data_IF_932904750717
#
_entry.id   IF_932904750717
#
_cell.length_a   1.000
_cell.length_b   1.000
_cell.length_c   1.000
_cell.angle_alpha   90.00
_cell.angle_beta   90.00
_cell.angle_gamma   90.00
#
_symmetry.space_group_name_H-M   'P 1'
#
loop_
_entity.id
_entity.type
_entity.pdbx_description
1 polymer ?
#
# COMPACT_ATOMS: atom_id res chain seq x y z
N UNK A 1 -3.22 27.24 -19.99
CA UNK A 1 -2.71 27.61 -18.50
C UNK A 1 -3.70 26.69 -17.62
N UNK A 2 -2.82 25.61 -16.91
CA UNK A 2 -3.94 24.72 -16.13
C UNK A 2 -3.64 25.47 -15.01
N UNK A 3 -5.59 25.50 -14.18
CA UNK A 3 -5.41 26.16 -12.84
C UNK A 3 -4.99 25.09 -11.92
N UNK A 4 -3.70 25.39 -11.82
CA UNK A 4 -3.08 24.71 -10.70
C UNK A 4 -4.38 25.11 -9.50
N UNK A 5 -5.44 23.98 -8.95
CA UNK A 5 -6.46 24.01 -7.88
C UNK A 5 -5.26 24.11 -6.43
N UNK A 6 -5.39 25.48 -5.79
CA UNK A 6 -4.80 25.59 -4.76
C UNK A 6 -5.22 24.38 -3.42
N UNK A 7 -3.76 24.11 -3.20
CA UNK A 7 -3.99 23.16 -1.86
C UNK A 7 -4.69 23.40 -0.71
N UNK A 8 -6.38 22.90 -0.41
CA UNK A 8 -6.40 23.77 0.65
C UNK A 8 -7.19 22.21 2.00
N UNK A 9 -5.86 21.63 1.29
CA UNK A 9 -6.64 20.33 2.65
C UNK A 9 -5.32 20.36 3.86
N UNK A 10 -5.43 19.20 4.66
CA UNK A 10 -4.56 19.12 5.88
C UNK A 10 -3.12 19.12 5.17
N UNK A 11 -2.26 19.46 5.96
CA UNK A 11 -0.85 19.46 6.02
C UNK A 11 -0.67 18.20 5.44
N UNK A 12 0.49 17.70 4.06
CA UNK A 12 0.59 16.65 3.59
C UNK A 12 1.47 16.06 4.66
N UNK A 13 2.24 16.19 5.12
CA UNK A 13 3.03 15.80 6.56
C UNK A 13 2.52 15.25 7.62
N UNK A 14 0.99 15.74 7.82
CA UNK A 14 0.44 14.90 8.76
C UNK A 14 -0.77 13.97 8.14
N UNK A 15 -0.46 12.67 8.98
CA UNK A 15 -1.61 11.34 9.40
C UNK A 15 -1.60 11.37 10.62
N UNK A 16 -1.98 12.43 11.35
CA UNK A 16 -2.20 12.41 12.77
C UNK A 16 -3.46 11.53 12.93
N UNK A 17 -4.55 11.48 11.83
CA UNK A 17 -6.01 10.72 12.56
C UNK A 17 -6.14 10.19 11.27
N UNK A 18 -4.81 8.83 10.95
CA UNK A 18 -5.20 7.86 10.05
C UNK A 18 -5.70 6.72 10.66
N UNK A 19 -6.24 6.19 10.10
CA UNK A 19 -7.35 4.83 10.47
C UNK A 19 -6.26 3.47 10.44
N UNK A 20 -6.56 2.98 11.47
CA UNK A 20 -5.83 1.12 11.58
C UNK A 20 -6.98 0.47 10.46
N UNK A 21 -6.15 -0.62 10.16
CA UNK A 21 -6.67 -2.06 9.48
C UNK A 21 -8.06 -2.34 9.88
N UNK A 22 -8.52 -2.44 11.40
CA UNK A 22 -9.53 -2.67 11.63
C UNK A 22 -10.86 -1.64 11.52
N UNK A 23 -10.46 -0.16 11.70
CA UNK A 23 -11.21 0.83 10.64
C UNK A 23 -11.06 0.75 8.94
N UNK A 24 -10.06 0.42 8.38
CA UNK A 24 -10.05 0.42 6.89
C UNK A 24 -10.78 -1.04 6.78
N UNK A 25 -10.68 -2.11 7.49
CA UNK A 25 -11.41 -3.51 7.29
C UNK A 25 -13.32 -3.14 7.50
N UNK A 26 -13.75 -2.31 8.36
CA UNK A 26 -15.30 -1.96 8.24
C UNK A 26 -15.66 -0.95 7.33
N UNK A 27 -15.13 0.31 6.93
CA UNK A 27 -14.72 1.21 5.93
C UNK A 27 -14.91 0.16 4.88
N UNK A 28 -14.45 -0.36 4.31
CA UNK A 28 -14.48 -1.05 3.29
C UNK A 28 -15.19 -2.87 3.29
N UNK A 29 -16.09 -2.83 4.42
CA UNK A 29 -16.90 -4.25 4.26
C UNK A 29 -18.01 -4.63 3.14
N UNK A 30 -18.11 -5.41 1.99
CA UNK A 30 -18.75 -5.37 1.16
C UNK A 30 -18.16 -5.37 -0.14
N UNK A 31 -17.27 -4.76 -0.23
CA UNK A 31 -16.37 -4.60 -0.98
C UNK A 31 -15.77 -5.41 -1.68
N UNK A 32 -16.11 -5.71 -3.23
CA UNK A 32 -15.65 -7.05 -3.52
C UNK A 32 -14.62 -7.24 -4.53
N UNK A 33 -13.86 -5.60 -4.22
CA UNK A 33 -12.47 -5.01 -4.89
C UNK A 33 -11.21 -6.23 -4.07
N UNK A 34 -10.13 -6.97 -4.67
CA UNK A 34 -9.66 -7.13 -4.25
C UNK A 34 -8.32 -6.39 -3.55
N UNK A 35 -8.82 -5.35 -2.49
CA UNK A 35 -7.68 -4.63 -1.67
C UNK A 35 -7.04 -5.93 -1.04
N UNK A 36 -5.80 -4.85 -0.43
CA UNK A 36 -5.41 -4.86 0.83
C UNK A 36 -4.28 -3.88 1.54
N UNK A 37 -4.51 -4.66 3.00
CA UNK A 37 -3.40 -3.76 3.59
C UNK A 37 -1.78 -3.56 3.25
N UNK A 38 -1.21 -2.92 3.01
CA UNK A 38 0.27 -2.66 2.84
C UNK A 38 1.13 -1.84 3.68
N UNK A 39 2.53 -1.77 3.38
CA UNK A 39 3.68 -0.90 3.83
C UNK A 39 3.80 -1.82 5.55
N UNK A 40 3.50 -1.09 6.59
CA UNK A 40 4.17 -1.39 7.82
C UNK A 40 3.63 -2.53 8.85
N UNK A 41 2.33 -1.53 8.70
CA UNK A 41 0.97 -2.58 9.09
C UNK A 41 0.55 -3.69 8.45
N UNK A 42 0.92 -3.87 7.13
CA UNK A 42 0.59 -5.53 6.31
C UNK A 42 1.65 -6.33 7.20
N UNK A 43 2.66 -6.16 7.54
CA UNK A 43 4.01 -7.01 8.34
C UNK A 43 3.64 -7.14 9.74
N UNK A 44 3.08 -6.59 10.52
CA UNK A 44 2.20 -6.27 11.86
C UNK A 44 0.96 -7.35 11.56
N UNK A 45 -0.15 -7.31 10.83
CA UNK A 45 -1.00 -8.06 10.20
C UNK A 45 -0.35 -9.52 10.29
N UNK A 46 0.63 -9.88 9.82
CA UNK A 46 1.51 -11.13 9.19
C UNK A 46 1.68 -12.01 10.32
N UNK A 47 2.62 -10.91 11.68
CA UNK A 47 2.72 -11.32 12.49
C UNK A 47 1.88 -11.65 14.27
N UNK A 48 0.57 -11.16 13.02
CA UNK A 48 -0.48 -10.83 14.35
C UNK A 48 -0.32 -10.26 15.59
N UNK A 49 0.82 -9.15 15.67
CA UNK A 49 1.24 -8.55 16.70
C UNK A 49 1.10 -6.78 16.27
N UNK A 50 0.86 -6.03 16.81
CA UNK A 50 1.93 -4.60 16.42
C UNK A 50 3.27 -4.82 16.54
N UNK A 51 4.14 -4.70 15.93
CA UNK A 51 5.69 -4.01 15.88
C UNK A 51 5.84 -2.55 16.52
N UNK A 52 5.53 -1.52 16.05
CA UNK A 52 5.64 -0.40 16.69
C UNK A 52 4.50 0.41 16.05
N UNK A 53 4.70 1.63 16.29
CA UNK A 53 3.72 3.09 15.78
C UNK A 53 3.52 3.27 14.40
N UNK A 54 2.89 2.94 13.58
CA UNK A 54 2.49 3.49 12.62
C UNK A 54 2.12 4.73 12.13
N UNK A 55 2.44 5.62 11.53
CA UNK A 55 1.72 7.23 11.21
C UNK A 55 0.93 7.40 9.89
N UNK A 56 0.88 6.34 9.15
CA UNK A 56 -0.18 5.96 7.81
C UNK A 56 -0.38 5.03 7.94
N UNK A 57 -2.02 4.86 7.20
CA UNK A 57 -2.06 3.56 7.23
C UNK A 57 -2.32 3.14 5.44
N UNK A 58 -1.67 2.53 4.92
CA UNK A 58 -1.41 1.92 3.37
C UNK A 58 -2.65 0.89 2.68
N UNK A 59 -3.16 0.91 1.64
CA UNK A 59 -4.13 0.11 1.59
C UNK A 59 -3.60 -0.01 -0.05
N UNK A 60 -3.82 -1.15 -1.05
CA UNK A 60 -3.44 -1.23 -2.69
C UNK A 60 -4.33 -2.13 -3.05
N UNK A 61 -4.70 -1.65 -4.16
CA UNK A 61 -5.83 -2.24 -5.21
C UNK A 61 -5.74 -2.31 -6.87
N UNK A 62 -5.90 -3.64 -7.32
CA UNK A 62 -5.37 -3.47 -8.78
C UNK A 62 -6.74 -2.31 -9.69
N UNK A 63 -5.79 -1.66 -10.28
CA UNK A 63 -6.28 0.03 -10.77
C UNK A 63 -7.92 -0.50 -11.38
N UNK A 64 -7.53 -1.39 -11.99
CA UNK A 64 -9.65 -1.88 -12.90
C UNK A 64 -10.25 -1.69 -11.69
N UNK A 65 -10.11 -1.87 -10.80
CA UNK A 65 -11.57 -2.41 -9.20
C UNK A 65 -10.98 -0.87 -8.54
N UNK A 66 -10.14 -0.14 -8.60
CA UNK A 66 -9.85 1.66 -8.02
C UNK A 66 -11.31 2.14 -7.59
N UNK A 67 -12.33 2.09 -9.02
CA UNK A 67 -13.66 2.74 -8.77
C UNK A 67 -14.55 2.44 -8.04
N UNK A 68 -14.66 1.36 -7.06
CA UNK A 68 -15.50 0.10 -6.42
C UNK A 68 -15.07 1.27 -4.58
N UNK A 69 -13.80 1.12 -4.93
CA UNK A 69 -13.12 2.39 -3.24
C UNK A 69 -13.23 3.18 -3.81
N UNK A 70 -13.14 3.82 -4.64
CA UNK A 70 -13.63 5.31 -5.02
C UNK A 70 -14.97 5.37 -4.39
N UNK A 71 -15.95 5.01 -4.72
CA UNK A 71 -17.14 5.35 -4.80
C UNK A 71 -17.84 5.16 -3.18
N UNK A 72 -17.07 3.85 -2.67
CA UNK A 72 -17.04 3.54 -1.03
C UNK A 72 -17.03 4.76 -0.25
N UNK A 73 -15.42 4.64 -0.75
CA UNK A 73 -14.92 6.10 0.13
C UNK A 73 -15.36 7.39 0.37
N UNK A 74 -16.37 7.66 -1.04
CA UNK A 74 -17.02 8.86 -1.46
C UNK A 74 -18.26 8.89 -0.74
N UNK A 75 -19.22 7.76 -0.70
CA UNK A 75 -20.17 7.21 -0.28
C UNK A 75 -20.08 7.76 1.62
N UNK A 76 -19.07 7.41 1.99
CA UNK A 76 -18.96 7.28 3.31
C UNK A 76 -18.21 8.36 3.64
N UNK A 77 -18.23 9.69 2.91
CA UNK A 77 -17.76 11.39 2.91
C UNK A 77 -16.44 11.83 2.66
N UNK A 78 -15.68 10.75 2.45
CA UNK A 78 -14.23 11.43 2.28
C UNK A 78 -14.02 11.87 1.10
N UNK A 79 -13.36 12.76 0.91
CA UNK A 79 -12.06 13.29 -0.26
C UNK A 79 -11.73 13.15 -0.60
N UNK A 80 -11.15 12.69 -1.48
CA UNK A 80 -9.86 11.74 -2.28
C UNK A 80 -9.15 12.75 -2.93
N UNK A 81 -7.78 12.68 -2.97
CA UNK A 81 -6.65 12.96 -3.58
C UNK A 81 -5.76 12.73 -4.34
N UNK A 82 -5.62 13.11 -5.62
CA UNK A 82 -4.37 12.13 -6.41
C UNK A 82 -2.88 12.63 -5.99
N UNK A 83 -2.31 12.10 -5.77
CA UNK A 83 -0.58 12.28 -5.49
C UNK A 83 -0.21 12.28 -6.45
N UNK A 84 0.80 13.12 -6.89
CA UNK A 84 1.60 13.05 -8.40
C UNK A 84 2.75 13.96 -7.97
N UNK A 85 3.88 13.64 -8.28
CA UNK A 85 5.00 14.80 -7.74
C UNK A 85 4.71 15.27 -6.62
N UNK A 86 4.62 14.83 -5.55
CA UNK A 86 4.57 15.57 -4.08
C UNK A 86 3.17 16.49 -3.77
N UNK A 87 2.91 16.74 -4.71
CA UNK A 87 1.34 17.69 -4.72
C UNK A 87 0.26 16.51 -4.61
N UNK A 88 -0.78 16.78 -3.67
CA UNK A 88 -2.16 16.08 -4.08
C UNK A 88 -3.17 17.41 -4.31
N UNK A 89 -3.79 16.48 -5.31
CA UNK A 89 -4.99 16.97 -5.78
C UNK A 89 -6.37 16.34 -6.07
N UNK A 90 -7.06 17.54 -5.60
CA UNK A 90 -8.91 17.21 -5.43
C UNK A 90 -8.97 16.65 -6.19
N UNK A 91 -9.68 15.35 -6.35
CA UNK A 91 -10.72 14.84 -7.35
C UNK A 91 -12.27 14.91 -7.06
N UNK A 92 -12.64 15.35 -8.20
CA UNK A 92 -14.45 15.40 -8.16
C UNK A 92 -14.77 14.27 -8.16
N UNK A 93 -15.95 14.10 -7.53
CA UNK A 93 -16.59 12.86 -7.16
C UNK A 93 -16.91 11.71 -8.35
N UNK A 94 -16.40 10.54 -8.25
CA UNK A 94 -16.01 10.08 -9.49
C UNK A 94 -14.99 10.32 -10.57
N UNK A 95 -14.25 11.29 -10.24
CA UNK A 95 -13.31 11.60 -11.29
C UNK A 95 -12.03 10.56 -11.04
N UNK A 96 -11.47 9.72 -12.02
CA UNK A 96 -10.57 8.69 -11.63
C UNK A 96 -9.06 9.63 -12.14
N UNK A 97 -8.18 9.41 -11.82
CA UNK A 97 -7.00 9.61 -11.07
C UNK A 97 -6.34 9.22 -12.05
N UNK A 98 -5.49 10.02 -12.67
CA UNK A 98 -4.54 10.22 -14.26
C UNK A 98 -3.80 9.40 -13.94
N UNK A 99 -3.70 8.63 -15.43
CA UNK A 99 -2.90 7.64 -15.89
C UNK A 99 -1.56 7.18 -15.05
N UNK A 100 -0.98 8.14 -14.84
CA UNK A 100 0.38 8.14 -14.11
C UNK A 100 0.13 8.73 -12.54
N UNK A 101 -1.11 8.69 -11.72
CA UNK A 101 -1.78 8.48 -10.66
C UNK A 101 -1.60 6.96 -9.99
N UNK A 102 -0.46 6.76 -9.25
CA UNK A 102 -0.99 5.37 -8.43
C UNK A 102 -1.33 5.09 -7.02
N UNK A 103 -0.98 6.66 -6.29
CA UNK A 103 -1.37 6.93 -5.62
C UNK A 103 -2.49 7.82 -4.93
N UNK A 104 -3.41 7.87 -4.07
CA UNK A 104 -5.02 8.52 -3.77
C UNK A 104 -5.01 8.56 -2.23
N UNK A 105 -4.78 9.57 -1.99
CA UNK A 105 -4.93 9.97 0.03
C UNK A 105 -6.60 9.79 -0.08
N UNK A 106 -6.99 9.51 1.09
CA UNK A 106 -8.53 9.85 1.00
C UNK A 106 -8.63 10.72 2.49
N UNK A 107 -9.07 11.88 2.59
CA UNK A 107 -9.46 12.72 3.83
C UNK A 107 -10.83 12.50 4.34
N UNK A 108 -10.66 12.47 5.36
CA UNK A 108 -12.32 12.64 6.12
C UNK A 108 -12.62 14.67 6.61
N UNK A 109 -13.30 15.33 5.34
CA UNK A 109 -13.39 16.58 5.80
C UNK A 109 -14.32 17.67 7.20
N UNK A 110 -14.95 16.34 7.77
CA UNK A 110 -15.39 16.77 9.40
C UNK A 110 -14.10 17.35 10.19
N UNK A 111 -12.95 16.22 9.96
CA UNK A 111 -11.79 16.21 11.37
C UNK A 111 -10.42 16.93 10.54
N UNK A 112 -10.49 17.44 9.22
CA UNK A 112 -9.42 17.89 8.08
C UNK A 112 -8.40 17.15 8.35
N UNK A 113 -8.51 15.50 7.90
CA UNK A 113 -7.35 14.87 8.38
C UNK A 113 -7.45 13.31 7.08
N UNK A 114 -6.35 12.55 7.05
CA UNK A 114 -5.84 12.10 6.35
C UNK A 114 -6.27 10.48 7.41
N UNK A 115 -7.16 9.67 6.10
CA UNK A 115 -7.43 8.77 6.63
C UNK A 115 -6.83 7.32 6.28
N UNK A 116 -6.33 7.39 4.54
CA UNK A 116 -5.91 6.38 4.15
C UNK A 116 -4.98 6.88 2.68
N UNK A 117 -4.07 6.04 2.29
CA UNK A 117 -3.35 5.72 1.56
C UNK A 117 -3.56 4.81 0.09
N UNK A 118 -4.32 4.99 -1.23
CA UNK A 118 -4.60 4.15 -1.34
C UNK A 118 -3.57 4.02 -2.67
N UNK A 119 -3.06 2.88 -3.07
CA UNK A 119 -2.38 2.71 -4.32
C UNK A 119 -3.06 1.76 -5.01
N UNK A 120 -3.42 2.38 -6.45
CA UNK A 120 -3.81 1.47 -7.42
C UNK A 120 -2.11 1.04 -8.41
N UNK A 121 -2.81 -0.50 -8.32
CA UNK A 121 -1.65 -1.18 -8.88
C UNK A 121 -2.01 -1.78 -10.20
N UNK A 122 -0.88 -2.18 -10.88
CA UNK A 122 -1.01 -2.85 -12.11
C UNK A 122 -1.57 -4.34 -11.99
N UNK A 123 -1.70 -4.95 -12.42
CA UNK A 123 -2.44 -6.06 -12.47
C UNK A 123 -3.89 -6.63 -12.62
N UNK A 124 -4.63 -7.86 -12.09
CA UNK A 124 -5.79 -8.10 -12.08
C UNK A 124 -6.41 -9.02 -10.55
N UNK A 125 -7.76 -9.45 -10.48
CA UNK A 125 -7.68 -10.24 -9.58
C UNK A 125 -7.45 -11.40 -9.19
N UNK A 126 -6.22 -12.16 -10.27
CA UNK A 126 -5.75 -13.13 -10.13
C UNK A 126 -4.12 -13.28 -10.26
N UNK A 127 -3.91 -11.78 -10.83
CA UNK A 127 -2.24 -11.34 -10.92
C UNK A 127 -1.74 -10.30 -10.49
N UNK A 128 -0.70 -10.42 -9.41
CA UNK A 128 0.05 -8.96 -8.70
C UNK A 128 1.12 -8.73 -9.82
N UNK A 129 1.08 -7.80 -9.80
CA UNK A 129 2.38 -7.13 -10.69
C UNK A 129 3.27 -5.71 -10.00
N UNK A 130 4.70 -5.83 -10.10
CA UNK A 130 5.28 -4.55 -9.39
C UNK A 130 4.80 -3.50 -10.06
N UNK A 131 4.52 -2.98 -9.55
CA UNK A 131 3.75 -1.51 -10.33
C UNK A 131 5.04 -0.50 -10.74
N UNK A 132 6.51 -0.38 -9.69
CA UNK A 132 7.29 0.65 -10.39
C UNK A 132 8.31 0.08 -11.58
N UNK A 133 8.22 -1.13 -11.88
CA UNK A 133 8.40 -1.90 -13.26
C UNK A 133 8.11 -2.42 -14.05
N UNK A 134 7.21 -2.84 -13.26
CA UNK A 134 6.40 -3.69 -14.31
C UNK A 134 7.02 -5.78 -14.63
N UNK A 135 7.93 -5.78 -14.04
CA UNK A 135 9.12 -6.72 -14.52
C UNK A 135 8.96 -7.61 -13.38
N UNK A 136 8.20 -7.85 -12.97
CA UNK A 136 7.72 -8.67 -11.70
C UNK A 136 6.32 -8.85 -11.40
N UNK A 137 5.76 -10.49 -11.58
CA UNK A 137 4.58 -10.84 -11.34
C UNK A 137 4.30 -11.95 -10.33
N UNK A 138 3.27 -12.02 -9.74
CA UNK A 138 3.00 -13.38 -9.32
C UNK A 138 1.18 -13.56 -9.05
N UNK A 139 0.86 -14.47 -8.67
CA UNK A 139 -0.34 -14.96 -7.87
C UNK A 139 -0.76 -14.05 -7.39
N UNK A 140 -2.09 -13.34 -7.21
CA UNK A 140 -2.59 -12.25 -6.24
C UNK A 140 -2.57 -13.13 -4.70
N UNK A 141 -3.19 -14.66 -4.98
CA UNK A 141 -3.23 -15.27 -3.29
C UNK A 141 -2.18 -15.62 -3.03
N UNK A 142 -0.78 -15.49 -3.82
CA UNK A 142 0.45 -15.69 -3.22
C UNK A 142 1.00 -14.00 -3.24
N UNK A 143 0.48 -13.11 -3.36
CA UNK A 143 1.37 -11.84 -2.90
C UNK A 143 0.83 -11.60 -1.79
N UNK A 144 -0.81 -11.80 -1.42
CA UNK A 144 -1.28 -11.23 -0.34
C UNK A 144 -2.02 -12.44 0.48
N UNK A 145 -2.49 -12.00 2.25
CA UNK A 145 -2.71 -12.75 2.84
C UNK A 145 -3.66 -12.90 3.48
N UNK A 146 -4.20 -13.28 4.50
CA UNK A 146 -5.44 -12.53 5.56
C UNK A 146 -5.11 -13.46 6.86
N UNK A 147 -5.60 -12.20 7.65
CA UNK A 147 -5.69 -12.63 9.46
C UNK A 147 -6.86 -13.41 9.18
N UNK A 148 -7.03 -14.09 10.68
CA UNK A 148 -7.84 -14.94 11.47
C UNK A 148 -9.08 -14.29 11.21
N UNK A 149 -9.03 -12.74 11.47
CA UNK A 149 -10.48 -11.59 11.66
C UNK A 149 -10.62 -12.03 10.35
N UNK A 150 -9.94 -11.87 9.06
CA UNK A 150 -10.67 -11.77 7.72
C UNK A 150 -9.97 -10.36 6.95
N UNK A 151 -9.11 -9.95 7.55
CA UNK A 151 -8.31 -8.36 7.00
C UNK A 151 -7.24 -8.88 5.94
N UNK A 152 -7.61 -8.56 4.90
CA UNK A 152 -6.47 -8.47 3.64
C UNK A 152 -5.59 -7.47 4.14
N UNK A 153 -4.03 -8.71 3.82
CA UNK A 153 -2.81 -7.67 3.93
C UNK A 153 -1.62 -8.41 2.53
N UNK A 154 -0.98 -7.43 2.32
CA UNK A 154 0.23 -7.90 0.94
C UNK A 154 0.83 -8.53 2.20
N UNK A 155 1.99 -9.59 1.38
CA UNK A 155 2.28 -10.64 1.83
C UNK A 155 4.07 -9.74 2.01
N UNK A 156 4.44 -10.42 3.04
CA UNK A 156 5.76 -9.74 3.50
C UNK A 156 6.62 -10.06 2.77
N UNK A 157 7.35 -10.57 1.80
CA UNK A 157 7.98 -10.50 0.93
C UNK A 157 8.01 -9.36 -0.35
N UNK A 158 6.44 -9.15 -0.34
CA UNK A 158 6.17 -7.98 -1.23
C UNK A 158 6.52 -6.69 -0.57
N UNK A 159 6.19 -6.79 0.53
CA UNK A 159 6.65 -5.52 1.36
C UNK A 159 7.99 -5.28 1.34
N UNK A 160 8.48 -6.41 1.79
CA UNK A 160 9.83 -6.12 2.13
C UNK A 160 10.88 -5.88 0.49
N UNK A 161 10.05 -5.88 -0.48
CA UNK A 161 10.50 -5.67 -2.03
C UNK A 161 10.83 -3.96 -1.98
N UNK A 162 9.01 -3.46 -1.85
CA UNK A 162 8.86 -2.33 -1.64
C UNK A 162 9.76 -1.34 -1.18
N UNK A 163 10.32 -1.92 0.30
CA UNK A 163 11.17 -0.88 1.56
C UNK A 163 12.88 -1.22 1.07
N UNK A 164 12.63 -2.30 -0.31
CA UNK A 164 14.28 -2.25 -0.49
C UNK A 164 14.36 -0.69 -1.25
N UNK A 165 13.94 -0.24 -2.29
CA UNK A 165 14.11 0.83 -3.04
C UNK A 165 14.62 2.16 -2.08
N UNK A 166 14.15 2.37 -1.20
CA UNK A 166 15.18 3.20 -0.03
C UNK A 166 14.58 3.19 0.95
N UNK A 167 15.53 1.93 1.17
CA UNK A 167 15.82 1.73 2.93
C UNK A 167 16.35 2.63 3.91
N UNK A 168 15.07 3.07 4.75
CA UNK A 168 15.39 3.85 6.19
C UNK A 168 15.73 2.82 6.81
N UNK A 169 15.93 3.28 8.46
CA UNK A 169 16.22 3.11 9.29
C UNK A 169 15.34 2.00 9.95
N UNK A 170 14.05 2.30 10.04
CA UNK A 170 12.37 1.61 10.09
C UNK A 170 12.24 0.50 9.21
N UNK A 171 12.68 0.40 7.99
CA UNK A 171 13.04 -0.44 7.07
C UNK A 171 14.30 -1.67 7.01
N UNK A 172 15.17 -0.94 7.60
CA UNK A 172 16.18 -1.98 8.24
C UNK A 172 15.35 -2.93 9.66
N UNK A 173 14.71 -2.20 10.43
CA UNK A 173 14.42 -3.17 11.49
C UNK A 173 13.15 -4.03 11.27
N UNK A 174 12.12 -3.42 10.32
CA UNK A 174 11.06 -4.71 9.97
C UNK A 174 11.74 -5.59 8.96
N UNK A 175 13.19 -5.41 7.77
CA UNK A 175 13.74 -6.77 7.60
C UNK A 175 14.29 -7.91 8.49
N UNK A 176 15.06 -7.25 9.14
CA UNK A 176 15.70 -8.04 10.83
C UNK A 176 14.38 -9.03 11.34
N UNK A 177 13.30 -8.08 11.67
CA UNK A 177 12.53 -9.29 12.08
C UNK A 177 11.73 -10.43 11.27
N UNK A 178 11.25 -10.13 10.34
CA UNK A 178 10.65 -10.46 8.97
C UNK A 178 11.57 -11.55 8.29
N UNK A 179 12.57 -11.50 7.78
CA UNK A 179 13.49 -12.47 6.86
C UNK A 179 14.02 -13.39 7.50
N UNK A 180 14.01 -13.67 8.71
CA UNK A 180 14.26 -14.80 9.54
C UNK A 180 12.82 -15.61 9.43
N UNK A 181 11.86 -15.61 9.47
CA UNK A 181 10.35 -15.93 9.30
C UNK A 181 9.88 -16.59 8.30
N UNK A 182 10.16 -16.06 6.97
CA UNK A 182 10.36 -16.06 5.56
C UNK A 182 10.16 -17.62 5.84
N UNK A 183 8.81 -18.22 4.84
CA UNK A 183 9.01 -19.41 4.63
C UNK A 183 10.28 -19.09 3.20
N UNK A 184 11.08 -20.55 2.86
CA UNK A 184 12.27 -20.52 2.05
C UNK A 184 11.97 -20.01 0.16
N UNK A 185 10.58 -20.39 0.42
CA UNK A 185 9.90 -19.98 -1.14
C UNK A 185 9.87 -18.24 -0.91
N UNK A 186 9.65 -17.91 -0.04
CA UNK A 186 9.58 -16.64 -0.30
C UNK A 186 10.49 -15.61 0.19
N UNK A 187 11.94 -16.19 1.27
CA UNK A 187 12.88 -15.74 0.83
C UNK A 187 13.56 -15.75 -0.35
N UNK A 188 13.95 -16.94 -1.13
CA UNK A 188 14.43 -17.15 -2.52
C UNK A 188 14.22 -15.99 -3.39
N UNK A 189 12.17 -16.22 -3.17
CA UNK A 189 11.69 -15.36 -4.57
C UNK A 189 12.15 -13.69 -4.04
N UNK A 190 12.26 -13.22 -3.05
CA UNK A 190 12.60 -11.96 -2.78
C UNK A 190 13.91 -11.59 -3.13
N UNK A 191 15.17 -12.31 -2.65
CA UNK A 191 16.54 -12.61 -3.42
C UNK A 191 16.45 -12.61 -4.68
N UNK A 192 15.73 -13.27 -5.39
CA UNK A 192 15.85 -13.55 -6.71
C UNK A 192 15.34 -12.53 -7.14
N UNK A 193 13.83 -11.72 -6.85
CA UNK A 193 13.59 -10.44 -7.01
C UNK A 193 14.52 -9.31 -6.63
N UNK A 194 15.15 -9.00 -5.73
CA UNK A 194 16.25 -7.96 -5.63
C UNK A 194 17.33 -8.09 -6.49
N UNK A 195 17.43 -9.08 -7.04
CA UNK A 195 18.81 -9.09 -8.19
C UNK A 195 18.29 -8.69 -9.41
N UNK A 196 17.25 -8.82 -9.33
CA UNK A 196 16.54 -8.04 -11.13
C UNK A 196 16.28 -6.34 -10.77
N UNK A 197 15.33 -6.04 -9.87
CA UNK A 197 15.34 -4.16 -9.99
C UNK A 197 16.31 -3.78 -8.75
N UNK A 198 17.22 -4.17 -7.98
CA UNK A 198 18.42 -3.59 -7.09
C UNK A 198 19.54 -4.57 -7.14
N UNK A 199 20.01 -5.06 -8.05
CA UNK A 199 21.34 -5.53 -8.29
C UNK A 199 22.17 -4.78 -7.01
N UNK A 200 22.69 -5.59 -5.69
CA UNK A 200 23.75 -5.35 -5.09
C UNK A 200 23.01 -4.82 -4.12
N UNK A 201 21.87 -5.02 -3.59
CA UNK A 201 21.06 -4.47 -2.40
C UNK A 201 21.66 -5.63 -1.22
N UNK A 202 22.14 -5.02 -0.27
CA UNK A 202 22.97 -5.75 0.89
C UNK A 202 21.61 -6.99 1.28
N UNK A 203 20.31 -6.98 1.62
CA UNK A 203 19.55 -7.90 1.45
C UNK A 203 19.55 -9.31 1.32
N UNK A 204 20.09 -9.05 -0.24
CA UNK A 204 20.41 -9.96 -1.10
C UNK A 204 21.48 -11.73 -0.40
N UNK A 205 22.72 -11.07 0.00
CA UNK A 205 23.38 -11.63 0.73
C UNK A 205 22.70 -12.43 2.17
N UNK A 206 22.08 -11.88 3.15
CA UNK A 206 21.73 -12.15 4.07
C UNK A 206 20.18 -13.10 3.96
N UNK A 207 19.39 -12.84 2.92
CA UNK A 207 18.56 -14.04 2.30
C UNK A 207 18.90 -15.19 1.64
N UNK A 208 20.51 -15.06 1.67
CA UNK A 208 21.19 -16.38 0.72
C UNK A 208 22.14 -17.39 1.90
N UNK A 209 21.73 -16.44 3.49
CA UNK A 209 22.50 -17.34 4.35
C UNK A 209 21.73 -18.27 4.84
#
# INVERSE_FOLDING_TARGET
>A
MSDTKRWDGPPVETWSMAWTPDQAAEALEGVAAPWAVAGGWALDLWLGKQTRKHEDLEITVPRAFFPEIQARLEGLGLQLFAVDDGQAIALEPGEAPGRRGFQTWAMEPAVNGWRMDVFSEPGDAQTWIYRRTGELSAPRAWASGRTPAGIPYVAPQIVLLFKAKATRDKDQVDFALIAPKLLPEARDWLAAALRIIQPGHLWIDQLSA
#
